data_IF_952561762150
#
_entry.id   IF_952561762150
#
_cell.length_a   1.000
_cell.length_b   1.000
_cell.length_c   1.000
_cell.angle_alpha   90.00
_cell.angle_beta   90.00
_cell.angle_gamma   90.00
#
_symmetry.space_group_name_H-M   'P 1'
#
loop_
_entity.id
_entity.type
_entity.pdbx_description
1 polymer ?
#
# COMPACT_ATOMS: atom_id res chain seq x y z
N UNK A 1 48.64 -20.64 -21.13
CA UNK A 1 47.82 -20.05 -20.09
C UNK A 1 47.79 -21.22 -19.03
N UNK A 2 48.29 -21.20 -17.79
CA UNK A 2 48.34 -21.86 -16.90
C UNK A 2 47.62 -22.57 -15.90
N UNK A 3 47.21 -23.72 -15.21
CA UNK A 3 46.59 -24.22 -14.35
C UNK A 3 45.57 -23.80 -13.64
N UNK A 4 46.75 -22.47 -13.20
CA UNK A 4 46.18 -21.76 -11.81
C UNK A 4 45.21 -20.55 -12.53
N UNK A 5 45.20 -20.13 -13.27
CA UNK A 5 44.38 -19.34 -14.54
C UNK A 5 43.31 -19.49 -15.06
N UNK A 6 43.29 -20.88 -14.94
CA UNK A 6 41.60 -21.54 -15.57
C UNK A 6 40.65 -21.94 -13.93
N UNK A 7 41.73 -22.47 -12.98
CA UNK A 7 41.05 -22.02 -11.75
C UNK A 7 40.71 -21.31 -10.75
N UNK A 8 41.70 -19.71 -11.15
CA UNK A 8 40.92 -18.72 -10.74
C UNK A 8 39.97 -17.86 -11.45
N UNK A 9 39.41 -17.84 -12.60
CA UNK A 9 38.41 -17.51 -13.62
C UNK A 9 37.18 -18.60 -12.87
N UNK A 10 37.46 -19.56 -13.10
CA UNK A 10 36.78 -20.74 -12.74
C UNK A 10 35.82 -20.15 -11.11
N UNK A 11 36.36 -19.61 -10.84
CA UNK A 11 35.96 -19.53 -8.69
C UNK A 11 35.56 -17.74 -9.29
N UNK A 12 36.29 -17.30 -10.34
CA UNK A 12 35.45 -15.66 -10.03
C UNK A 12 34.36 -15.97 -11.59
N UNK A 13 33.64 -16.86 -12.16
CA UNK A 13 32.35 -17.13 -12.49
C UNK A 13 31.59 -17.39 -11.84
N UNK A 14 31.79 -18.28 -10.62
CA UNK A 14 31.12 -19.21 -9.60
C UNK A 14 30.26 -17.87 -8.42
N UNK A 15 31.61 -17.17 -7.89
CA UNK A 15 31.37 -16.14 -7.07
C UNK A 15 30.12 -15.37 -7.29
N UNK A 16 30.26 -14.54 -9.24
CA UNK A 16 29.86 -13.98 -9.59
C UNK A 16 28.43 -14.23 -10.19
N UNK A 17 28.47 -15.39 -10.41
CA UNK A 17 27.08 -15.85 -11.04
C UNK A 17 26.17 -15.94 -9.99
N UNK A 18 25.99 -16.25 -8.50
CA UNK A 18 25.13 -15.80 -7.18
C UNK A 18 25.08 -14.57 -7.49
N UNK A 19 25.80 -13.41 -7.79
CA UNK A 19 25.23 -11.86 -7.57
C UNK A 19 24.44 -11.80 -8.73
N UNK A 20 25.12 -12.34 -9.92
CA UNK A 20 24.14 -11.74 -10.47
C UNK A 20 22.75 -12.40 -11.17
N UNK A 21 22.41 -14.07 -10.34
CA UNK A 21 21.73 -14.32 -9.85
C UNK A 21 20.35 -13.87 -9.09
N UNK A 22 20.79 -13.63 -8.29
CA UNK A 22 20.02 -12.32 -6.72
C UNK A 22 20.06 -10.75 -7.50
N UNK A 23 20.67 -10.41 -7.93
CA UNK A 23 20.46 -9.51 -8.62
C UNK A 23 19.21 -9.14 -9.83
N UNK A 24 19.05 -10.39 -10.98
CA UNK A 24 18.72 -10.74 -11.35
C UNK A 24 16.91 -10.96 -11.10
N UNK A 25 16.69 -11.86 -10.07
CA UNK A 25 16.01 -11.99 -9.38
C UNK A 25 14.82 -11.14 -8.57
N UNK A 26 16.09 -9.89 -7.99
CA UNK A 26 14.98 -9.10 -7.63
C UNK A 26 14.60 -7.95 -8.77
N UNK A 27 15.39 -7.76 -9.58
CA UNK A 27 14.50 -6.81 -10.95
C UNK A 27 13.33 -7.58 -11.30
N UNK A 28 13.43 -8.75 -11.35
CA UNK A 28 12.58 -9.07 -12.33
C UNK A 28 11.03 -9.13 -11.24
N UNK A 29 11.81 -9.62 -9.67
CA UNK A 29 10.62 -9.49 -9.07
C UNK A 29 10.09 -8.16 -8.55
N UNK A 30 10.70 -6.73 -8.78
CA UNK A 30 10.40 -5.93 -8.43
C UNK A 30 9.42 -5.35 -9.77
N UNK A 31 9.62 -5.69 -10.86
CA UNK A 31 9.24 -5.64 -12.15
C UNK A 31 7.95 -5.82 -12.70
N UNK A 32 7.77 -7.37 -11.84
CA UNK A 32 6.38 -8.12 -12.27
C UNK A 32 5.74 -8.12 -11.23
N UNK A 33 5.95 -7.31 -9.70
CA UNK A 33 4.92 -7.11 -8.71
C UNK A 33 3.52 -6.88 -9.45
N UNK A 34 3.04 -7.08 -8.39
CA UNK A 34 1.02 -6.06 -8.88
C UNK A 34 1.01 -4.87 -7.96
N UNK A 35 0.50 -4.01 -8.74
CA UNK A 35 0.26 -2.80 -8.02
C UNK A 35 -0.83 -3.12 -7.09
N UNK A 36 -0.53 -2.46 -5.61
CA UNK A 36 -1.38 -2.33 -4.40
C UNK A 36 -2.79 -1.48 -5.07
N UNK A 37 -3.67 -2.26 -4.09
CA UNK A 37 -5.13 -1.41 -4.19
C UNK A 37 -5.80 -1.04 -2.92
N UNK A 38 -6.67 -0.34 -2.96
CA UNK A 38 -7.55 -0.31 -1.87
C UNK A 38 -8.70 -1.02 -2.19
N UNK A 39 -9.06 -2.27 -1.79
CA UNK A 39 -9.81 -3.52 -2.36
C UNK A 39 -11.44 -2.97 -2.10
N UNK A 40 -11.58 -2.13 -1.15
CA UNK A 40 -13.75 -1.62 -1.20
C UNK A 40 -13.31 -0.30 -2.38
N UNK A 41 -14.37 -0.94 -3.23
CA UNK A 41 -14.29 0.66 -4.12
C UNK A 41 -15.32 1.35 -3.69
N UNK A 42 -16.70 0.91 -3.07
CA UNK A 42 -17.95 1.99 -2.40
C UNK A 42 -17.74 1.76 -0.67
N UNK A 43 -17.91 3.10 -0.07
CA UNK A 43 -18.15 3.07 1.30
C UNK A 43 -19.81 2.60 1.53
N UNK A 44 -20.45 1.91 2.37
CA UNK A 44 -21.59 2.42 3.28
C UNK A 44 -22.25 3.35 3.29
N UNK A 45 -23.37 4.06 3.10
CA UNK A 45 -23.62 5.15 3.76
C UNK A 45 -23.69 5.25 5.17
N UNK A 46 -23.43 6.44 5.45
CA UNK A 46 -23.73 6.49 7.55
C UNK A 46 -24.31 7.15 7.33
N UNK A 47 -24.70 7.12 8.64
CA UNK A 47 -26.12 7.69 9.36
C UNK A 47 -25.78 8.58 10.21
N UNK A 48 -25.94 10.17 10.50
CA UNK A 48 -25.63 11.23 11.52
C UNK A 48 -26.27 10.94 12.92
N UNK A 49 -25.33 10.75 13.73
CA UNK A 49 -25.41 10.64 15.28
C UNK A 49 -25.17 9.21 15.38
N UNK A 50 -24.41 8.37 14.15
CA UNK A 50 -24.79 6.83 14.48
C UNK A 50 -23.41 6.42 14.11
N UNK A 51 -22.59 5.37 15.26
CA UNK A 51 -21.33 4.76 15.18
C UNK A 51 -20.92 4.79 13.72
N UNK A 52 -20.23 4.93 12.65
CA UNK A 52 -19.57 4.23 12.03
C UNK A 52 -18.54 3.24 11.89
N UNK A 53 -18.18 2.03 11.17
CA UNK A 53 -17.07 1.71 10.95
C UNK A 53 -16.52 0.93 9.74
N UNK A 54 -15.95 1.04 9.09
CA UNK A 54 -15.08 0.26 7.71
C UNK A 54 -13.89 0.24 7.71
N UNK A 55 -13.66 -1.24 7.35
CA UNK A 55 -12.39 -1.08 7.54
C UNK A 55 -11.73 -1.46 5.69
N UNK A 56 -10.73 -0.93 5.34
CA UNK A 56 -10.07 -0.84 4.28
C UNK A 56 -8.97 -1.52 3.99
N UNK A 57 -8.64 -2.35 3.33
CA UNK A 57 -7.76 -3.11 3.16
C UNK A 57 -6.98 -2.85 1.77
N UNK A 58 -5.84 -2.81 2.24
CA UNK A 58 -5.11 -2.66 0.66
C UNK A 58 -4.13 -3.97 0.36
N UNK A 59 -5.22 -4.34 -0.71
CA UNK A 59 -4.78 -5.65 -1.63
C UNK A 59 -3.47 -5.62 -2.33
N UNK A 60 -2.99 -6.83 -2.69
CA UNK A 60 -1.96 -6.97 -3.67
C UNK A 60 -0.61 -6.00 -2.95
N UNK A 61 -0.42 -5.28 -1.97
CA UNK A 61 0.70 -4.66 -1.03
C UNK A 61 1.56 -6.27 -0.78
N UNK A 62 2.63 -5.96 -1.83
CA UNK A 62 3.76 -6.96 -1.05
C UNK A 62 4.53 -6.92 0.27
N UNK A 63 4.59 -5.37 0.70
CA UNK A 63 5.04 -5.27 1.86
C UNK A 63 3.97 -4.43 3.10
N UNK A 64 4.43 -4.25 3.72
CA UNK A 64 3.46 -3.73 4.88
C UNK A 64 3.01 -1.94 4.65
N UNK A 65 2.26 -1.90 4.93
CA UNK A 65 1.68 -0.58 4.45
C UNK A 65 2.33 0.66 5.59
N UNK A 66 3.05 1.88 4.64
CA UNK A 66 4.03 2.40 6.05
C UNK A 66 2.99 3.38 6.27
N UNK A 67 2.22 4.23 5.65
CA UNK A 67 1.20 4.80 6.61
C UNK A 67 -0.68 4.87 5.06
N UNK A 68 -1.63 4.73 5.25
CA UNK A 68 -2.83 5.36 4.74
C UNK A 68 -3.03 6.38 5.86
N UNK A 69 -3.61 7.41 4.80
CA UNK A 69 -4.17 8.96 5.08
C UNK A 69 -5.26 9.17 4.43
N UNK A 70 -5.87 10.54 5.06
CA UNK A 70 -6.97 11.26 3.97
C UNK A 70 -6.40 12.43 3.57
N UNK A 71 -6.51 12.93 2.01
CA UNK A 71 -6.22 14.45 1.65
C UNK A 71 -6.91 15.46 2.38
N UNK A 72 -6.16 16.12 2.61
CA UNK A 72 -6.37 17.46 3.41
C UNK A 72 -7.34 18.54 2.08
N UNK A 73 -7.27 18.38 1.09
CA UNK A 73 -8.55 18.66 0.11
C UNK A 73 -9.80 18.61 0.04
N UNK A 74 -9.33 16.90 -0.09
CA UNK A 74 -11.14 16.16 0.21
C UNK A 74 -11.20 14.88 1.38
N UNK A 75 -11.34 16.11 2.86
CA UNK A 75 -11.51 15.03 3.70
C UNK A 75 -12.69 13.95 4.50
N UNK A 76 -12.83 13.86 4.63
CA UNK A 76 -13.72 13.15 5.55
C UNK A 76 -14.74 13.79 6.31
N UNK A 77 -16.31 13.25 6.11
CA UNK A 77 -17.16 13.82 6.87
C UNK A 77 -16.97 14.22 8.26
N UNK A 78 -17.28 15.18 8.71
CA UNK A 78 -16.84 15.26 10.34
C UNK A 78 -17.46 14.56 11.29
N UNK A 79 -16.64 14.44 12.10
CA UNK A 79 -16.80 13.21 13.07
C UNK A 79 -16.21 12.06 12.83
N UNK A 80 -16.11 11.74 11.56
CA UNK A 80 -15.47 10.76 10.95
C UNK A 80 -13.69 10.71 10.77
N UNK A 81 -12.78 9.99 11.83
CA UNK A 81 -11.18 9.47 11.18
C UNK A 81 -11.06 8.75 10.39
N UNK A 82 -9.59 8.36 9.93
CA UNK A 82 -9.01 7.22 9.44
C UNK A 82 -7.92 6.97 10.50
N UNK A 83 -7.97 5.48 11.12
CA UNK A 83 -7.54 5.53 11.63
C UNK A 83 -6.25 4.31 10.87
N UNK A 84 -4.74 4.09 11.26
CA UNK A 84 -4.15 3.17 10.40
C UNK A 84 -2.67 2.70 11.38
N UNK A 85 -2.23 1.69 11.44
CA UNK A 85 -1.02 1.33 12.50
C UNK A 85 -0.05 1.10 10.99
N UNK A 86 1.04 1.68 10.97
CA UNK A 86 2.22 1.34 10.19
C UNK A 86 2.68 -0.22 10.48
N UNK A 87 2.64 -0.82 8.90
CA UNK A 87 2.54 -2.16 8.22
C UNK A 87 1.20 -3.00 8.36
N UNK A 88 0.29 -2.52 9.18
CA UNK A 88 -1.02 -3.21 9.27
C UNK A 88 -1.17 -2.77 7.50
N UNK A 89 -1.62 -4.04 6.46
CA UNK A 89 -2.27 -4.21 5.32
C UNK A 89 -3.55 -3.61 5.32
N UNK A 90 -4.29 -2.88 6.70
CA UNK A 90 -5.85 -1.99 6.36
C UNK A 90 -5.47 -0.86 7.37
N UNK A 91 -6.31 -0.09 6.54
CA UNK A 91 -7.27 1.19 7.67
C UNK A 91 -8.38 1.24 8.37
N UNK A 92 -9.10 1.82 9.30
CA UNK A 92 -10.36 1.29 9.50
C UNK A 92 -10.96 3.21 9.71
N UNK A 93 -11.59 3.09 8.66
CA UNK A 93 -12.59 4.33 8.95
C UNK A 93 -13.66 4.50 9.90
N UNK A 94 -13.67 5.71 11.06
CA UNK A 94 -14.57 5.28 12.32
C UNK A 94 -14.82 6.62 12.79
N UNK A 95 -16.08 6.45 13.68
CA UNK A 95 -16.31 7.56 14.21
C UNK A 95 -18.14 7.74 14.28
N UNK A 96 -18.37 9.16 14.13
CA UNK A 96 -20.11 9.51 13.96
C UNK A 96 -19.90 10.45 13.50
N UNK A 97 -20.55 10.33 12.32
CA UNK A 97 -20.88 11.75 11.23
C UNK A 97 -21.76 12.59 12.05
N UNK A 98 -21.37 13.76 11.48
CA UNK A 98 -22.24 15.27 12.47
C UNK A 98 -22.87 15.80 11.36
N UNK A 99 -22.68 15.64 10.23
CA UNK A 99 -23.56 16.52 9.20
C UNK A 99 -24.11 15.54 7.89
N UNK A 100 -25.18 15.81 7.86
CA UNK A 100 -25.93 15.13 6.21
C UNK A 100 -25.06 15.69 5.07
N UNK A 101 -24.69 14.81 3.57
CA UNK A 101 -24.40 15.16 2.88
C UNK A 101 -23.35 14.13 1.89
N UNK A 102 -23.17 14.47 0.84
CA UNK A 102 -22.53 13.53 -0.02
C UNK A 102 -20.44 14.45 0.11
N UNK A 103 -20.25 13.45 0.59
CA UNK A 103 -18.38 13.96 0.79
C UNK A 103 -17.55 12.94 -0.48
N UNK A 104 -16.74 14.01 -1.53
CA UNK A 104 -16.01 13.25 -1.84
C UNK A 104 -14.32 13.10 -1.01
N UNK A 105 -13.62 12.49 -1.30
CA UNK A 105 -12.93 11.42 0.18
C UNK A 105 -11.65 11.26 -0.85
N UNK A 106 -10.86 11.52 -0.68
CA UNK A 106 -9.65 10.87 -1.46
C UNK A 106 -8.87 9.93 -0.28
N UNK A 107 -8.45 9.03 0.02
CA UNK A 107 -7.90 7.88 0.80
C UNK A 107 -6.10 7.94 -0.06
N UNK A 108 -5.09 8.10 1.01
CA UNK A 108 -3.90 7.48 0.33
C UNK A 108 -2.89 7.17 1.02
N UNK A 109 -2.00 6.72 0.27
CA UNK A 109 -0.86 5.80 1.41
C UNK A 109 0.15 5.25 0.74
N UNK A 110 1.20 4.73 1.26
CA UNK A 110 2.02 3.76 0.41
C UNK A 110 2.55 3.09 1.21
N UNK A 111 3.31 2.07 0.84
CA UNK A 111 3.93 0.90 1.33
C UNK A 111 5.24 0.81 1.33
N UNK A 112 6.06 -0.22 2.80
CA UNK A 112 7.27 -0.24 2.85
C UNK A 112 8.27 -0.01 1.70
N UNK A 113 9.46 0.47 1.02
CA UNK A 113 10.16 -0.53 0.36
C UNK A 113 11.05 -1.51 0.99
N UNK A 114 11.54 -2.46 0.62
CA UNK A 114 12.83 -3.23 1.07
C UNK A 114 14.11 -3.60 -0.22
N UNK A 115 13.61 -4.53 -1.13
CA UNK A 115 15.01 -4.02 -2.23
C UNK A 115 14.11 -3.66 -3.17
N UNK A 116 12.64 -3.45 -3.28
CA UNK A 116 12.11 -2.93 -3.95
C UNK A 116 11.63 -1.26 -3.19
N UNK A 117 11.91 -0.55 -4.55
CA UNK A 117 11.12 1.13 -3.67
C UNK A 117 9.29 0.53 -3.19
N UNK A 118 9.05 1.33 -2.44
CA UNK A 118 7.79 1.56 -2.03
C UNK A 118 6.75 1.64 -3.57
N UNK A 119 5.13 1.50 -3.05
CA UNK A 119 4.16 1.28 -4.17
C UNK A 119 3.29 2.34 -3.40
N UNK A 120 2.94 3.61 -4.11
CA UNK A 120 1.99 4.28 -3.78
C UNK A 120 0.71 3.67 -3.65
N UNK A 121 -0.79 3.87 -2.88
CA UNK A 121 -1.85 3.75 -3.55
C UNK A 121 -2.82 4.82 -3.01
N UNK A 122 -3.77 5.02 -3.91
CA UNK A 122 -4.67 5.83 -3.40
C UNK A 122 -6.66 5.55 -4.34
N UNK A 123 -7.33 6.05 -3.84
CA UNK A 123 -8.58 5.64 -4.21
C UNK A 123 -10.09 6.77 -3.53
N UNK A 124 -10.78 7.54 -4.88
CA UNK A 124 -11.25 8.48 -4.56
C UNK A 124 -12.65 7.39 -4.14
N UNK A 125 -13.33 7.96 -3.27
CA UNK A 125 -14.31 8.14 -2.53
C UNK A 125 -15.53 8.63 -2.78
N UNK A 126 -16.97 8.46 -2.42
CA UNK A 126 -17.99 8.91 -2.02
C UNK A 126 -18.57 8.27 -0.47
N UNK A 127 -18.80 9.09 0.34
CA UNK A 127 -19.38 8.97 1.33
C UNK A 127 -21.19 9.85 1.19
N UNK A 128 -21.86 8.59 1.38
CA UNK A 128 -23.07 9.96 1.45
C UNK A 128 -24.08 9.27 2.71
N UNK A 129 -23.92 10.65 3.31
CA UNK A 129 -24.39 10.62 5.31
C UNK A 129 -25.74 11.21 5.04
N UNK A 130 -26.66 9.84 5.71
CA UNK A 130 -28.03 10.27 5.75
C UNK A 130 -28.42 10.86 7.63
N UNK A 131 -29.38 11.20 7.49
CA UNK A 131 -29.82 11.47 8.72
C UNK A 131 -30.83 10.10 9.03
#
# INVERSE_FOLDING_TARGET
MTLKSLAIAGLIITLSGCEALMLGNVLVYCATREEPELAVKELPIAQVGRPYSVRIDVAHASTGVSKLLVAPAKPLPEGLELSHQARDKHGVINGTPLKTGTYDVLVYGSTFGTQCAGQDVEQFYKIKVTN
#
